data_IF_926178572623
#
_entry.id   IF_926178572623
#
_cell.length_a   1.000
_cell.length_b   1.000
_cell.length_c   1.000
_cell.angle_alpha   90.00
_cell.angle_beta   90.00
_cell.angle_gamma   90.00
#
_symmetry.space_group_name_H-M   'P 1'
#
loop_
_entity.id
_entity.type
_entity.pdbx_description
1 polymer ?
#
# COMPACT_ATOMS: atom_id res chain seq x y z
N UNK A 1 4.80 -25.93 6.98
CA UNK A 1 3.57 -25.82 5.92
C UNK A 1 4.09 -24.87 5.35
N UNK A 2 4.14 -24.52 3.81
CA UNK A 2 4.27 -23.20 2.98
C UNK A 2 2.68 -23.17 2.63
N UNK A 3 2.35 -21.48 2.84
CA UNK A 3 1.64 -21.64 1.54
C UNK A 3 1.69 -20.82 0.66
N UNK A 4 1.35 -20.98 -0.93
CA UNK A 4 1.62 -20.65 -1.73
C UNK A 4 0.37 -20.12 -2.21
N UNK A 5 0.53 -19.29 -2.77
CA UNK A 5 -0.77 -18.45 -4.33
C UNK A 5 0.00 -17.96 -5.02
N UNK A 6 -0.95 -18.27 -6.08
CA UNK A 6 -0.51 -17.65 -7.14
C UNK A 6 -1.72 -16.59 -7.65
N UNK A 7 -1.21 -15.65 -7.77
CA UNK A 7 -2.14 -14.29 -8.13
C UNK A 7 -2.01 -13.54 -8.88
N UNK A 8 -2.94 -13.17 -9.59
CA UNK A 8 -2.85 -12.13 -10.66
C UNK A 8 -3.06 -10.70 -9.93
N UNK A 9 -2.18 -9.44 -9.05
CA UNK A 9 -2.62 -8.39 -9.06
C UNK A 9 -1.11 -8.12 -8.22
N UNK A 10 -1.68 -6.88 -7.65
CA UNK A 10 -0.88 -6.09 -7.60
C UNK A 10 0.05 -6.38 -5.96
N UNK A 11 -0.49 -6.46 -4.97
CA UNK A 11 -0.38 -6.86 -3.54
C UNK A 11 -1.08 -7.93 -3.03
N UNK A 12 -0.33 -8.80 -2.15
CA UNK A 12 -1.35 -10.05 -1.16
C UNK A 12 -0.14 -9.90 0.12
N UNK A 13 -1.08 -9.72 1.12
CA UNK A 13 -0.94 -9.87 2.36
C UNK A 13 -1.70 -10.97 2.61
N UNK A 14 -0.86 -12.32 3.59
CA UNK A 14 -1.36 -13.53 4.14
C UNK A 14 -1.30 -13.00 5.62
N UNK A 15 -2.59 -13.63 6.24
CA UNK A 15 -3.19 -13.89 7.44
C UNK A 15 -3.39 -15.33 7.78
N UNK A 16 -3.20 -16.03 9.13
CA UNK A 16 -3.48 -17.00 9.41
C UNK A 16 -3.84 -16.94 10.88
N UNK A 17 -4.75 -17.21 11.48
CA UNK A 17 -5.49 -17.26 12.85
C UNK A 17 -5.47 -15.22 12.99
N UNK A 18 -5.81 -14.32 12.32
CA UNK A 18 -5.45 -12.97 12.56
C UNK A 18 -4.61 -12.19 12.25
N UNK A 19 -2.99 -13.66 12.72
CA UNK A 19 -1.64 -12.86 12.06
C UNK A 19 -1.00 -12.56 10.83
N UNK A 20 -0.43 -11.89 10.85
CA UNK A 20 0.03 -11.39 9.21
C UNK A 20 1.11 -12.35 8.79
N UNK A 21 1.29 -12.88 7.82
CA UNK A 21 2.33 -14.03 8.04
C UNK A 21 3.62 -13.52 6.73
N UNK A 22 2.56 -12.71 5.94
CA UNK A 22 3.63 -11.75 5.24
C UNK A 22 2.57 -10.72 4.24
N UNK A 23 4.14 -10.23 3.76
CA UNK A 23 3.32 -8.99 2.25
C UNK A 23 4.02 -9.38 1.26
N UNK A 24 3.86 -9.08 -0.08
CA UNK A 24 4.54 -9.33 -1.36
C UNK A 24 3.85 -8.63 -2.32
N UNK A 25 4.14 -7.67 -3.33
CA UNK A 25 3.99 -7.37 -4.10
C UNK A 25 4.36 -7.63 -5.66
N UNK A 26 3.51 -7.54 -6.45
CA UNK A 26 4.28 -7.71 -7.91
C UNK A 26 5.87 -6.96 -8.01
N UNK A 27 6.34 -8.33 -8.82
CA UNK A 27 8.13 -7.07 -9.17
C UNK A 27 8.06 -6.34 -10.48
N UNK A 28 8.73 -5.49 -10.72
CA UNK A 28 9.35 -5.05 -12.14
C UNK A 28 7.82 -4.03 -12.40
N UNK A 29 6.74 -3.99 -11.55
CA UNK A 29 5.57 -3.24 -12.29
C UNK A 29 4.94 -4.10 -13.29
N UNK A 30 5.25 -5.53 -12.91
CA UNK A 30 4.11 -6.75 -13.13
C UNK A 30 2.61 -6.70 -12.91
N UNK A 31 1.89 -7.75 -12.89
CA UNK A 31 1.00 -7.47 -12.60
C UNK A 31 0.14 -9.15 -11.58
N UNK A 32 1.66 -10.22 -12.09
CA UNK A 32 1.03 -11.84 -11.63
C UNK A 32 2.69 -12.01 -10.74
N UNK A 33 2.58 -13.24 -9.83
CA UNK A 33 3.63 -13.36 -8.63
C UNK A 33 3.23 -14.48 -7.70
N UNK A 34 4.10 -15.13 -7.49
CA UNK A 34 3.88 -16.31 -6.65
C UNK A 34 3.94 -15.70 -5.24
N UNK A 35 3.43 -15.69 -4.44
CA UNK A 35 3.72 -15.75 -2.91
C UNK A 35 3.57 -16.81 -2.23
N UNK A 36 5.13 -17.30 -1.58
CA UNK A 36 5.43 -18.03 -0.55
C UNK A 36 5.76 -17.79 0.82
N UNK A 37 5.37 -18.00 1.65
CA UNK A 37 5.43 -17.85 3.22
C UNK A 37 5.46 -19.69 3.83
N UNK A 38 6.28 -19.88 4.82
CA UNK A 38 6.46 -20.28 5.39
C UNK A 38 5.30 -19.86 7.15
N UNK A 39 4.20 -21.06 7.40
CA UNK A 39 2.99 -20.88 8.09
C UNK A 39 2.88 -21.77 9.12
N UNK A 40 2.77 -21.23 9.99
CA UNK A 40 1.88 -22.08 11.29
C UNK A 40 0.51 -22.60 11.42
N UNK A 41 0.39 -24.00 11.46
CA UNK A 41 -0.72 -24.30 11.78
C UNK A 41 -1.37 -24.60 13.16
N UNK A 42 -2.78 -24.64 13.38
CA UNK A 42 -2.58 -25.05 15.18
C UNK A 42 -4.01 -26.55 14.69
N UNK A 43 -3.79 -27.19 16.14
CA UNK A 43 -4.53 -28.70 15.44
C UNK A 43 -6.09 -27.98 15.27
N UNK A 44 -6.73 -28.51 14.29
CA UNK A 44 -8.55 -28.18 14.01
C UNK A 44 -8.27 -26.93 13.13
N UNK A 45 -9.62 -26.38 13.16
CA UNK A 45 -10.02 -25.75 11.95
C UNK A 45 -8.66 -23.65 12.17
N UNK A 46 -7.95 -23.92 10.98
CA UNK A 46 -7.63 -22.82 10.70
C UNK A 46 -7.81 -21.84 10.50
N UNK A 47 -8.03 -20.02 10.24
CA UNK A 47 -8.34 -19.00 9.53
C UNK A 47 -7.26 -18.76 8.44
N UNK A 48 -7.46 -18.81 7.19
CA UNK A 48 -6.74 -18.23 6.61
C UNK A 48 -6.88 -16.91 5.66
N UNK A 49 -6.76 -15.84 5.97
CA UNK A 49 -7.04 -14.22 5.14
C UNK A 49 -6.30 -13.98 4.36
N UNK A 50 -7.08 -13.54 3.03
CA UNK A 50 -5.82 -13.07 2.18
C UNK A 50 -6.30 -12.18 1.60
N UNK A 51 -5.52 -10.94 1.68
CA UNK A 51 -5.76 -9.51 1.27
C UNK A 51 -5.23 -9.62 0.17
N UNK A 52 -5.89 -9.46 -0.83
CA UNK A 52 -5.75 -8.65 -2.10
C UNK A 52 -5.81 -7.20 -2.61
N UNK A 53 -4.67 -6.54 -2.98
CA UNK A 53 -4.84 -5.04 -2.97
C UNK A 53 -4.06 -4.89 -4.59
N UNK A 54 -4.88 -3.57 -5.09
CA UNK A 54 -4.44 -3.02 -6.55
C UNK A 54 -4.10 -1.83 -6.30
N UNK A 55 -3.12 -1.56 -6.90
CA UNK A 55 -2.67 -0.44 -7.30
C UNK A 55 -2.89 0.00 -8.60
N UNK A 56 -3.96 0.96 -8.78
CA UNK A 56 -4.24 1.21 -10.05
C UNK A 56 -5.03 0.11 -10.78
N UNK A 57 -5.62 0.13 -12.11
CA UNK A 57 -5.87 -1.10 -13.07
C UNK A 57 -4.87 -1.05 -14.37
N UNK A 58 -4.91 -1.60 -14.81
CA UNK A 58 -4.35 -1.27 -16.61
C UNK A 58 -5.24 -0.70 -17.10
N UNK A 59 -4.81 0.29 -17.63
CA UNK A 59 -4.91 1.84 -19.23
C UNK A 59 -4.33 1.44 -20.24
N UNK A 60 -3.88 0.26 -20.49
CA UNK A 60 -3.17 0.67 -22.00
C UNK A 60 -2.79 -1.23 -22.57
N UNK A 61 -2.68 -1.19 -23.94
CA UNK A 61 -2.64 -2.33 -24.58
C UNK A 61 -4.05 -2.90 -25.31
N UNK A 62 -3.98 -4.20 -26.27
CA UNK A 62 -5.46 -4.70 -26.73
C UNK A 62 -5.95 -5.31 -25.27
N UNK A 63 -7.32 -5.56 -25.43
CA UNK A 63 -8.03 -6.18 -24.23
C UNK A 63 -7.57 -5.57 -22.77
N UNK A 64 -7.33 -4.78 -22.32
CA UNK A 64 -6.85 -4.06 -21.11
C UNK A 64 -8.05 -4.31 -20.15
N UNK A 65 -9.13 -4.58 -20.46
CA UNK A 65 -10.43 -4.38 -19.55
C UNK A 65 -11.05 -5.84 -19.50
N UNK A 66 -10.06 -6.62 -19.87
CA UNK A 66 -10.69 -7.97 -19.71
C UNK A 66 -9.50 -8.76 -18.48
N UNK A 67 -8.49 -7.73 -17.90
CA UNK A 67 -7.50 -8.06 -17.38
C UNK A 67 -7.97 -8.64 -15.88
N UNK A 68 -7.99 -9.43 -15.47
CA UNK A 68 -8.52 -9.53 -13.73
C UNK A 68 -7.34 -9.25 -12.89
N UNK A 69 -8.17 -8.99 -11.83
CA UNK A 69 -7.33 -8.54 -10.59
C UNK A 69 -7.78 -9.41 -9.77
N UNK A 70 -6.49 -9.85 -8.86
CA UNK A 70 -6.49 -10.46 -7.42
C UNK A 70 -6.13 -12.15 -7.71
N UNK A 71 -6.69 -12.38 -6.48
CA UNK A 71 -6.39 -14.29 -6.97
C UNK A 71 -7.28 -15.03 -7.22
N UNK A 72 -6.67 -14.91 -8.64
CA UNK A 72 -7.10 -15.77 -10.27
C UNK A 72 -6.21 -16.55 -10.92
N UNK A 73 -7.04 -17.47 -11.22
CA UNK A 73 -6.21 -18.54 -12.40
C UNK A 73 -5.42 -19.59 -11.19
N UNK A 74 -5.07 -19.22 -10.07
CA UNK A 74 -4.34 -20.61 -9.24
C UNK A 74 -3.23 -21.05 -9.17
N UNK A 75 -3.04 -21.85 -8.61
CA UNK A 75 -3.68 -22.68 -7.52
C UNK A 75 -2.76 -21.69 -5.92
N UNK A 76 -4.10 -22.11 -5.11
CA UNK A 76 -4.08 -21.69 -3.57
C UNK A 76 -3.89 -23.23 -3.10
N UNK A 77 -2.01 -22.85 -2.64
CA UNK A 77 -1.93 -24.81 -1.92
C UNK A 77 -1.29 -24.47 -0.45
N UNK A 78 -1.30 -25.53 0.15
CA UNK A 78 -0.69 -25.56 1.36
C UNK A 78 0.36 -27.27 1.26
N UNK A 79 1.47 -26.60 1.45
CA UNK A 79 2.62 -27.78 0.80
C UNK A 79 3.59 -28.00 2.36
N UNK A 80 3.28 -28.94 2.54
CA UNK A 80 3.75 -30.25 3.26
C UNK A 80 5.52 -30.06 3.27
N UNK A 81 6.18 -30.62 4.44
CA UNK A 81 7.29 -31.28 4.42
C UNK A 81 8.17 -32.15 3.54
N UNK A 82 6.95 -32.82 3.28
CA UNK A 82 6.89 -33.97 2.50
C UNK A 82 6.91 -33.54 0.97
N UNK A 83 6.29 -32.79 0.46
CA UNK A 83 5.75 -32.29 -1.08
C UNK A 83 4.33 -32.73 -1.32
N UNK A 84 3.70 -32.94 0.40
CA UNK A 84 2.11 -33.04 0.25
C UNK A 84 1.64 -32.27 0.12
N UNK A 85 1.23 -32.19 -1.10
CA UNK A 85 -0.11 -30.27 -1.27
C UNK A 85 -1.63 -30.98 -0.87
N UNK A 86 -2.13 -29.97 -0.62
CA UNK A 86 -3.42 -29.53 -0.47
C UNK A 86 -3.58 -28.38 -0.98
N UNK A 87 -5.03 -28.68 -2.44
CA UNK A 87 -4.65 -27.51 -2.87
C UNK A 87 -6.37 -27.04 -2.06
N UNK A 88 -6.41 -25.74 -2.19
CA UNK A 88 -7.33 -24.87 -1.42
C UNK A 88 -8.29 -23.99 -2.76
N UNK A 89 -7.70 -24.20 -3.99
CA UNK A 89 -8.80 -23.22 -5.01
C UNK A 89 -9.80 -23.75 -4.90
N UNK A 90 -10.29 -24.85 -4.75
CA UNK A 90 -11.74 -25.54 -5.13
C UNK A 90 -12.74 -25.08 -4.27
N UNK A 91 -12.11 -24.87 -2.65
CA UNK A 91 -12.98 -24.97 -1.46
C UNK A 91 -13.84 -23.60 -1.93
N UNK A 92 -14.58 -23.66 -0.27
CA UNK A 92 -15.39 -22.64 -0.04
C UNK A 92 -15.01 -21.27 0.32
N UNK A 93 -15.20 -20.15 -0.58
CA UNK A 93 -14.52 -18.92 -0.28
C UNK A 93 -15.18 -18.06 0.55
N UNK A 94 -15.07 -17.13 1.31
CA UNK A 94 -15.91 -16.36 1.64
C UNK A 94 -15.31 -14.37 1.49
N UNK A 95 -15.78 -13.47 0.84
CA UNK A 95 -15.06 -12.36 0.41
C UNK A 95 -15.67 -11.24 1.54
N UNK A 96 -14.60 -10.26 1.49
CA UNK A 96 -15.37 -8.98 1.87
C UNK A 96 -14.40 -7.98 1.15
N UNK A 97 -15.50 -7.00 0.89
CA UNK A 97 -15.05 -5.73 0.09
C UNK A 97 -14.63 -4.76 1.53
N UNK A 98 -13.27 -4.12 0.95
CA UNK A 98 -12.74 -2.95 1.68
C UNK A 98 -12.78 -3.12 3.22
N UNK A 99 -12.00 -1.92 3.46
CA UNK A 99 -11.52 -2.23 5.08
C UNK A 99 -12.70 -1.76 6.04
N UNK A 100 -12.06 -2.46 7.15
CA UNK A 100 -13.51 -1.65 8.50
C UNK A 100 -13.30 -0.59 8.58
N UNK A 101 -12.80 0.13 8.25
CA UNK A 101 -12.19 1.59 8.46
C UNK A 101 -12.56 2.65 7.25
N UNK A 102 -12.76 2.28 5.83
CA UNK A 102 -13.15 2.53 5.20
C UNK A 102 -15.29 2.60 5.27
N UNK A 103 -15.62 1.34 5.64
CA UNK A 103 -17.05 1.31 5.96
C UNK A 103 -17.00 2.54 7.33
N UNK A 104 -16.94 2.50 8.11
CA UNK A 104 -16.68 3.16 9.62
C UNK A 104 -16.17 4.81 8.60
N UNK A 105 -16.04 5.01 7.72
CA UNK A 105 -15.70 6.32 7.47
C UNK A 105 -14.60 6.99 8.01
N UNK A 106 -13.41 6.55 8.66
CA UNK A 106 -12.57 6.96 9.35
C UNK A 106 -11.83 7.92 8.52
N UNK A 107 -11.71 8.64 7.55
CA UNK A 107 -11.35 9.39 6.79
C UNK A 107 -11.86 11.03 7.00
N UNK A 108 -12.95 10.68 7.15
CA UNK A 108 -14.31 11.63 7.68
C UNK A 108 -13.86 12.21 9.25
N UNK A 109 -12.68 11.87 10.09
CA UNK A 109 -12.67 11.44 11.49
C UNK A 109 -13.71 11.81 12.27
N UNK A 110 -14.63 11.05 12.07
CA UNK A 110 -16.02 10.41 13.08
C UNK A 110 -16.18 9.37 13.76
N UNK A 111 -15.15 8.91 14.11
CA UNK A 111 -14.70 7.77 14.95
C UNK A 111 -14.21 7.68 16.05
N UNK A 112 -13.84 7.22 17.44
CA UNK A 112 -13.15 6.98 18.58
C UNK A 112 -11.81 6.53 18.01
N UNK A 113 -10.73 7.78 18.48
CA UNK A 113 -9.20 7.28 18.09
C UNK A 113 -8.60 7.36 19.77
N UNK A 114 -7.54 6.47 19.44
CA UNK A 114 -6.81 5.71 20.79
C UNK A 114 -5.93 7.03 21.35
N UNK A 115 -5.41 7.72 22.23
CA UNK A 115 -4.43 8.79 22.31
C UNK A 115 -3.16 7.97 23.10
N UNK A 116 -3.22 7.07 23.61
CA UNK A 116 -2.32 6.29 24.18
C UNK A 116 -1.11 5.48 23.78
N UNK A 117 -0.06 5.62 23.26
CA UNK A 117 0.70 4.84 22.87
C UNK A 117 0.77 4.78 21.35
N UNK A 118 1.01 5.59 20.68
CA UNK A 118 1.03 5.44 19.29
C UNK A 118 1.48 4.42 18.64
N UNK A 119 1.15 3.48 18.15
CA UNK A 119 1.83 2.45 17.55
C UNK A 119 2.43 2.69 16.26
N UNK A 120 3.62 2.09 16.37
CA UNK A 120 4.49 2.05 14.82
C UNK A 120 4.80 0.75 14.66
N UNK A 121 5.02 0.64 13.14
CA UNK A 121 5.49 -0.44 12.69
C UNK A 121 4.11 -1.48 12.55
N UNK A 122 3.17 -0.83 13.12
CA UNK A 122 1.79 -2.19 13.46
C UNK A 122 1.24 -1.72 11.78
N UNK A 123 1.25 -2.79 10.85
CA UNK A 123 0.63 -3.06 9.70
C UNK A 123 -0.91 -2.72 9.93
N UNK A 124 -1.67 -2.06 8.89
CA UNK A 124 -3.33 -1.75 8.46
C UNK A 124 -4.15 -0.89 9.79
N UNK A 125 -3.31 -0.42 10.34
CA UNK A 125 -3.20 1.28 10.91
C UNK A 125 -3.78 2.35 10.66
N UNK A 126 -4.81 2.82 11.50
CA UNK A 126 -5.45 4.48 10.93
C UNK A 126 -4.51 5.71 11.69
N UNK A 127 -3.97 6.68 11.22
CA UNK A 127 -3.61 7.53 12.35
C UNK A 127 -4.55 8.74 11.98
N UNK A 128 -4.08 9.40 12.92
CA UNK A 128 -4.96 10.69 13.03
C UNK A 128 -3.86 12.12 13.79
N UNK A 129 -4.08 13.14 13.11
CA UNK A 129 -3.37 14.85 13.96
C UNK A 129 -3.65 15.35 12.93
N UNK A 130 -4.01 16.90 13.59
CA UNK A 130 -4.15 18.52 13.74
C UNK A 130 -2.91 19.20 13.59
N UNK A 131 -2.99 19.88 12.29
CA UNK A 131 -2.15 21.17 11.86
C UNK A 131 -2.63 22.32 11.63
N UNK A 132 -1.70 23.29 11.74
CA UNK A 132 -2.06 24.92 11.13
C UNK A 132 -1.37 24.91 9.56
N UNK A 133 -2.19 25.34 8.75
CA UNK A 133 -1.96 25.46 7.57
C UNK A 133 -0.62 26.52 7.27
N UNK A 134 0.01 25.87 6.39
CA UNK A 134 1.23 27.08 6.51
C UNK A 134 0.74 28.46 5.68
N UNK A 135 1.75 29.20 6.56
CA UNK A 135 1.62 30.68 5.69
C UNK A 135 1.70 30.92 4.65
N UNK A 136 1.42 31.79 3.81
CA UNK A 136 1.58 32.19 2.27
C UNK A 136 0.67 31.06 1.21
N UNK A 137 1.51 31.67 0.06
CA UNK A 137 0.61 31.12 -1.27
C UNK A 137 1.15 29.84 -1.84
N UNK A 138 2.68 29.25 -1.41
CA UNK A 138 3.72 28.40 -1.82
C UNK A 138 2.45 27.18 -1.38
N UNK A 139 2.90 26.16 -2.67
CA UNK A 139 2.31 24.50 -3.23
C UNK A 139 2.72 23.96 -1.69
N UNK A 140 1.59 23.41 -0.74
CA UNK A 140 2.17 22.76 0.27
C UNK A 140 2.43 20.73 -0.23
N UNK A 141 3.25 20.30 0.74
CA UNK A 141 3.26 19.22 0.38
C UNK A 141 3.91 18.26 1.86
N UNK A 142 3.17 17.02 2.03
CA UNK A 142 3.34 16.15 3.29
C UNK A 142 4.89 15.42 2.83
N UNK A 143 5.72 15.04 3.47
CA UNK A 143 6.87 14.64 3.98
C UNK A 143 6.27 13.01 4.28
N UNK A 144 6.06 12.13 3.58
CA UNK A 144 5.55 10.96 4.33
C UNK A 144 6.78 9.78 4.31
N UNK A 145 7.56 10.22 4.55
CA UNK A 145 9.23 9.62 4.96
C UNK A 145 8.56 9.07 5.95
N UNK A 146 9.24 7.84 6.34
CA UNK A 146 9.02 7.04 7.49
C UNK A 146 7.42 5.84 7.56
N UNK A 147 6.80 6.54 6.56
CA UNK A 147 5.47 5.90 6.66
C UNK A 147 5.95 4.62 5.80
N UNK A 148 4.87 3.30 4.98
CA UNK A 148 4.93 2.40 4.61
C UNK A 148 4.16 2.44 3.61
N UNK A 149 3.02 2.64 3.12
CA UNK A 149 2.36 2.61 2.09
C UNK A 149 0.91 2.55 2.32
N UNK A 150 0.17 3.15 1.77
CA UNK A 150 -1.30 3.47 2.28
C UNK A 150 -2.09 4.85 1.53
N UNK A 151 -3.15 5.56 1.85
CA UNK A 151 -4.15 6.38 1.30
C UNK A 151 -3.66 7.60 2.76
N UNK A 152 -4.17 8.62 2.12
CA UNK A 152 -3.97 9.95 2.89
C UNK A 152 -4.98 10.98 2.95
N UNK A 153 -5.73 11.41 3.68
CA UNK A 153 -6.95 12.36 3.67
C UNK A 153 -6.02 13.64 4.43
N UNK A 154 -6.73 15.11 4.13
CA UNK A 154 -6.38 16.29 4.49
C UNK A 154 -8.51 16.75 4.70
N UNK A 155 -8.22 16.98 5.80
CA UNK A 155 -10.23 17.58 6.09
C UNK A 155 -11.00 16.52 5.18
N UNK A 156 -11.06 15.51 4.89
CA UNK A 156 -11.44 14.05 4.65
C UNK A 156 -11.85 14.32 3.11
N UNK A 157 -10.85 15.24 2.54
CA UNK A 157 -10.68 15.43 0.88
C UNK A 157 -9.27 14.16 0.80
N UNK A 158 -9.50 13.39 0.14
CA UNK A 158 -7.90 12.77 -0.46
C UNK A 158 -7.06 13.31 -1.08
N UNK A 159 -6.20 13.13 -0.38
CA UNK A 159 -4.68 13.23 -1.45
C UNK A 159 -3.91 12.27 -2.30
N UNK A 160 -4.75 11.36 -2.35
CA UNK A 160 -4.40 9.95 -2.91
C UNK A 160 -3.27 8.47 -1.85
N UNK A 161 -3.02 8.05 -2.54
CA UNK A 161 -1.82 6.93 -2.21
C UNK A 161 -0.48 7.24 -1.77
N UNK A 162 -0.31 7.00 -0.52
CA UNK A 162 1.55 7.01 -0.52
C UNK A 162 1.70 5.65 -0.91
N UNK A 163 3.04 5.50 -1.11
CA UNK A 163 4.04 4.04 -0.92
C UNK A 163 5.47 4.66 -1.13
N UNK A 164 6.25 5.48 -0.09
CA UNK A 164 7.24 5.77 0.05
C UNK A 164 8.30 4.88 0.43
N UNK A 165 7.56 3.70 0.84
CA UNK A 165 8.90 2.52 1.13
C UNK A 165 9.28 1.36 -0.17
N UNK A 166 8.40 2.27 -1.14
CA UNK A 166 8.59 1.58 -2.86
C UNK A 166 9.95 2.30 -2.84
N UNK A 167 11.04 1.89 -3.63
CA UNK A 167 12.38 2.77 -3.68
C UNK A 167 12.56 2.37 -5.39
N UNK A 168 12.29 4.13 -5.73
CA UNK A 168 13.42 3.75 -7.49
C UNK A 168 14.04 2.46 -7.79
N UNK A 169 14.89 1.90 -8.90
CA UNK A 169 15.90 1.21 -8.76
C UNK A 169 17.28 2.08 -9.28
N UNK A 170 18.08 1.27 -8.32
CA UNK A 170 19.50 1.90 -8.65
C UNK A 170 20.18 1.87 -10.01
N UNK A 171 19.40 1.52 -10.81
CA UNK A 171 19.85 1.67 -12.44
C UNK A 171 18.96 3.06 -13.03
N UNK A 172 19.92 3.30 -14.12
CA UNK A 172 19.06 4.36 -15.17
C UNK A 172 19.59 5.52 -14.90
N UNK A 173 19.91 5.79 -13.20
CA UNK A 173 20.27 7.27 -13.29
C UNK A 173 21.77 7.89 -13.33
N UNK A 174 21.81 8.44 -14.49
CA UNK A 174 22.84 8.82 -14.92
C UNK A 174 22.82 10.44 -15.86
N UNK A 175 24.08 10.78 -15.87
CA UNK A 175 24.30 12.23 -16.74
C UNK A 175 23.54 12.18 -18.31
N UNK A 176 22.74 12.98 -18.55
CA UNK A 176 22.34 12.99 -19.62
C UNK A 176 22.33 14.59 -20.55
N UNK A 177 22.36 14.53 -21.90
CA UNK A 177 22.29 15.43 -22.51
C UNK A 177 21.02 15.67 -23.48
N UNK A 178 20.52 17.15 -23.56
CA UNK A 178 20.22 17.54 -24.37
C UNK A 178 19.87 17.09 -25.55
N UNK A 179 21.26 16.80 -26.32
CA UNK A 179 21.32 16.67 -28.07
C UNK A 179 21.19 14.92 -28.41
N UNK A 180 20.57 14.57 -29.28
CA UNK A 180 20.32 13.50 -29.57
C UNK A 180 18.88 13.31 -29.52
N UNK A 181 18.72 11.97 -30.22
CA UNK A 181 17.25 11.64 -30.10
C UNK A 181 16.92 10.57 -28.64
N UNK A 182 15.93 11.72 -27.53
CA UNK A 182 15.54 11.21 -26.63
C UNK A 182 14.71 9.57 -26.51
N UNK A 183 14.93 9.07 -25.32
CA UNK A 183 14.20 7.57 -24.82
C UNK A 183 14.12 7.88 -23.30
N UNK A 184 12.59 7.54 -22.77
CA UNK A 184 12.26 7.57 -21.61
C UNK A 184 12.77 7.53 -20.61
N UNK A 185 14.39 6.52 -20.61
CA UNK A 185 15.45 5.67 -19.55
C UNK A 185 16.46 6.93 -19.71
N UNK A 186 16.77 7.68 -20.52
CA UNK A 186 17.74 8.75 -20.68
C UNK A 186 18.02 9.38 -19.83
N UNK A 187 17.16 9.96 -18.82
CA UNK A 187 17.93 11.55 -17.73
C UNK A 187 17.18 11.07 -16.81
N UNK A 188 16.61 9.95 -16.32
CA UNK A 188 16.25 9.68 -15.35
C UNK A 188 16.73 10.24 -13.82
N UNK A 189 16.11 10.53 -12.58
CA UNK A 189 16.82 10.77 -11.19
C UNK A 189 16.10 9.75 -10.64
N UNK A 190 16.86 10.14 -9.10
CA UNK A 190 16.04 9.75 -8.15
C UNK A 190 15.79 8.86 -7.16
N UNK A 191 17.09 7.46 -8.54
CA UNK A 191 17.50 6.27 -8.18
C UNK A 191 18.05 5.55 -6.47
N UNK A 192 17.56 4.91 -6.13
CA UNK A 192 17.47 4.87 -4.88
C UNK A 192 16.49 5.46 -3.70
N UNK A 193 16.32 6.43 -3.93
CA UNK A 193 15.06 7.14 -3.38
C UNK A 193 13.73 6.34 -3.31
N UNK A 194 12.96 7.01 -2.70
CA UNK A 194 11.09 6.34 -2.36
C UNK A 194 10.85 7.20 -3.49
N UNK A 195 10.19 6.16 -4.42
CA UNK A 195 10.04 6.64 -5.92
C UNK A 195 8.83 7.85 -5.83
N UNK A 196 8.05 7.96 -4.45
CA UNK A 196 7.40 9.42 -4.25
C UNK A 196 8.11 9.69 -2.82
N UNK A 197 8.58 10.53 -2.35
CA UNK A 197 8.77 11.22 -0.95
C UNK A 197 7.36 11.94 -0.50
N UNK A 198 7.35 13.13 -1.61
CA UNK A 198 6.43 14.39 -1.11
C UNK A 198 4.94 14.01 -2.45
N UNK A 199 3.97 14.35 -0.94
CA UNK A 199 3.04 14.22 -1.35
C UNK A 199 2.12 15.61 -1.52
N UNK A 200 1.29 16.05 -2.86
CA UNK A 200 0.99 17.28 -2.81
C UNK A 200 -0.47 17.62 -1.65
N UNK A 201 -0.48 18.40 -1.08
CA UNK A 201 -1.77 19.05 -0.57
C UNK A 201 -2.31 20.19 -1.11
N UNK A 202 -3.60 19.94 -1.53
CA UNK A 202 -3.90 21.40 -2.43
C UNK A 202 -3.98 22.21 -1.33
N UNK A 203 -4.01 23.48 -1.33
CA UNK A 203 -4.30 24.89 -0.71
C UNK A 203 -5.61 24.78 -0.55
N UNK A 204 -6.60 24.58 -1.22
CA UNK A 204 -7.85 24.75 -1.61
C UNK A 204 -8.54 23.65 -0.57
N UNK A 205 -7.44 22.77 0.27
CA UNK A 205 -8.62 21.95 1.12
C UNK A 205 -8.28 22.46 2.48
N UNK A 206 -7.00 23.48 2.49
CA UNK A 206 -6.92 23.84 4.02
C UNK A 206 -7.87 25.27 4.72
N UNK A 207 -7.82 24.99 5.56
CA UNK A 207 -8.68 26.27 6.28
C UNK A 207 -7.85 26.93 6.45
N UNK A 208 -7.92 27.99 6.39
CA UNK A 208 -7.18 29.18 7.20
C UNK A 208 -7.81 29.67 8.76
N UNK A 209 -6.42 29.83 9.52
CA UNK A 209 -7.10 30.13 11.52
C UNK A 209 -7.27 29.34 12.01
N UNK A 210 -7.75 28.07 11.44
CA UNK A 210 -8.28 26.82 11.56
C UNK A 210 -7.38 25.71 11.98
N UNK A 211 -7.21 24.91 13.17
CA UNK A 211 -6.54 23.40 12.77
C UNK A 211 -7.44 22.56 12.12
N UNK A 212 -6.38 22.20 10.62
CA UNK A 212 -6.65 20.79 10.02
C UNK A 212 -6.57 20.08 10.13
N UNK A 213 -7.02 18.76 9.58
CA UNK A 213 -7.38 17.49 9.87
C UNK A 213 -6.17 16.77 8.75
N UNK A 214 -5.23 15.28 9.23
CA UNK A 214 -4.80 14.83 8.31
C UNK A 214 -5.14 13.63 8.84
N UNK A 215 -5.54 12.43 8.52
CA UNK A 215 -5.90 11.10 8.05
C UNK A 215 -5.04 9.89 7.29
N UNK A 216 -3.98 9.52 8.51
CA UNK A 216 -3.76 8.09 7.23
C UNK A 216 -4.14 6.65 7.39
N UNK A 217 -4.49 5.91 6.26
CA UNK A 217 -4.67 4.63 6.58
C UNK A 217 -2.95 3.69 6.27
N UNK A 218 -2.27 3.37 7.03
CA UNK A 218 -0.75 3.36 7.09
C UNK A 218 -0.78 1.27 6.64
N UNK A 219 -0.48 1.08 5.55
CA UNK A 219 -1.08 -0.72 5.36
C UNK A 219 0.15 -1.51 5.65
N UNK A 220 1.25 -0.84 5.12
CA UNK A 220 2.70 -1.97 5.45
C UNK A 220 3.43 -1.87 6.79
N UNK A 221 3.00 -0.31 7.69
CA UNK A 221 3.80 -0.65 9.07
C UNK A 221 4.42 0.82 8.99
N UNK A 222 4.20 1.96 9.09
CA UNK A 222 4.91 3.00 9.03
C UNK A 222 5.34 3.72 10.66
N UNK A 223 6.02 4.79 10.64
CA UNK A 223 6.41 5.59 12.17
C UNK A 223 5.87 7.14 11.85
N UNK A 224 4.44 6.68 12.50
CA UNK A 224 3.79 8.65 12.15
C UNK A 224 4.52 9.59 12.67
N UNK A 225 5.70 9.53 13.76
CA UNK A 225 6.72 10.68 14.41
C UNK A 225 7.58 11.55 13.20
N UNK A 226 7.70 10.78 12.07
CA UNK A 226 8.51 11.04 10.98
C UNK A 226 7.85 11.86 9.55
N UNK A 227 6.61 12.61 10.37
CA UNK A 227 5.62 13.00 8.74
C UNK A 227 5.83 14.35 9.39
N UNK A 228 5.72 15.11 8.08
CA UNK A 228 5.89 16.50 8.33
C UNK A 228 5.63 17.52 7.07
N UNK A 229 4.89 18.29 7.06
CA UNK A 229 4.58 19.58 6.16
C UNK A 229 5.82 20.04 5.80
N UNK A 230 5.76 20.61 4.66
CA UNK A 230 6.73 21.74 3.53
C UNK A 230 6.17 22.20 3.12
N UNK A 231 6.69 23.46 2.52
CA UNK A 231 6.72 24.51 2.12
C UNK A 231 7.65 25.09 1.24
#
# INVERSE_FOLDING_TARGET
MILYVNTTGHILHAFVNGKLVGSEYAPNGGFSFVFEKNIELQAGRNNISLLSATVGLKNYGPYYELMPAGIVGGPVQLIGSNNDTIDLSTNKWSYKIGLLGEKEQMQLDNSTWNKGGIPTKTPFTWYKTTFQAPLGSEAVVVDLLGMGKGAAWVNGQSIGRFWPNYTASYDGCHPCDYRGSFQSDACQTGCGEPAQRWYHVPRSFLKSGEPNSLVLFEEAGGDPSRVNFKQ
#
